data_IF_264255283754
#
_entry.id   IF_264255283754
#
_cell.length_a   1.000
_cell.length_b   1.000
_cell.length_c   1.000
_cell.angle_alpha   90.00
_cell.angle_beta   90.00
_cell.angle_gamma   90.00
#
_symmetry.space_group_name_H-M   'P 1'
#
loop_
_entity.id
_entity.type
_entity.pdbx_description
1 polymer ?
#
# COMPACT_ATOMS: atom_id res chain seq x y z
N UNK A 1 -11.90 7.02 9.85
CA UNK A 1 -10.55 7.29 9.39
C UNK A 1 -9.56 7.76 10.14
N UNK A 2 -8.83 7.04 11.27
CA UNK A 2 -7.76 7.92 12.64
C UNK A 2 -6.93 8.48 11.32
N UNK A 3 -6.57 9.30 11.46
CA UNK A 3 -5.88 10.11 10.51
C UNK A 3 -4.42 9.63 10.87
N UNK A 4 -3.95 8.95 12.05
CA UNK A 4 -2.87 8.25 12.48
C UNK A 4 -2.67 7.20 11.71
N UNK A 5 -3.34 6.49 10.65
CA UNK A 5 -3.63 5.07 10.42
C UNK A 5 -2.59 5.43 8.92
N UNK A 6 -3.17 6.68 8.30
CA UNK A 6 -2.68 7.16 6.99
C UNK A 6 -1.42 7.78 6.98
N UNK A 7 -0.76 8.26 7.88
CA UNK A 7 0.40 8.22 8.47
C UNK A 7 1.34 7.06 7.98
N UNK A 8 0.73 6.22 8.99
CA UNK A 8 1.43 4.84 9.20
C UNK A 8 1.52 4.07 8.16
N UNK A 9 0.07 3.78 7.32
CA UNK A 9 0.08 3.07 6.13
C UNK A 9 0.91 3.96 4.98
N UNK A 10 1.42 5.00 4.90
CA UNK A 10 2.17 5.84 4.03
C UNK A 10 3.52 5.76 3.94
N UNK A 11 3.98 5.68 5.59
CA UNK A 11 5.32 5.53 5.71
C UNK A 11 5.54 3.80 5.82
N UNK A 12 4.67 3.20 6.05
CA UNK A 12 4.83 1.82 5.97
C UNK A 12 5.01 1.48 4.34
N UNK A 13 4.02 2.08 3.71
CA UNK A 13 4.12 1.28 2.31
C UNK A 13 5.74 2.16 1.47
N UNK A 14 5.46 3.26 1.90
CA UNK A 14 7.20 4.27 1.39
C UNK A 14 8.37 3.40 1.57
N UNK A 15 8.70 2.54 3.24
CA UNK A 15 9.07 1.85 3.55
C UNK A 15 9.36 0.64 2.55
N UNK A 16 8.19 -0.03 2.33
CA UNK A 16 8.22 -1.36 1.44
C UNK A 16 8.80 -1.29 0.17
N UNK A 17 8.15 -0.13 -0.50
CA UNK A 17 8.55 0.19 -2.25
C UNK A 17 10.04 0.25 -2.11
N UNK A 18 10.52 1.31 -0.92
CA UNK A 18 12.28 1.14 -1.03
C UNK A 18 12.88 0.00 -1.12
N UNK A 19 12.48 -1.55 -0.01
CA UNK A 19 12.88 -2.16 0.34
C UNK A 19 12.76 -3.48 -1.27
N UNK A 20 11.48 -3.13 -1.92
CA UNK A 20 11.57 -3.82 -3.70
C UNK A 20 12.10 -3.38 -4.27
N UNK A 21 11.94 -1.97 -4.38
CA UNK A 21 13.09 -1.40 -5.20
C UNK A 21 14.65 -2.01 -5.18
N UNK A 22 15.08 -1.98 -4.12
CA UNK A 22 16.65 -2.44 -3.46
C UNK A 22 16.87 -3.78 -3.85
N UNK A 23 15.58 -4.72 -3.99
CA UNK A 23 15.61 -6.18 -3.87
C UNK A 23 15.68 -6.07 -5.19
N UNK A 24 14.94 -5.52 -6.44
CA UNK A 24 14.95 -5.53 -7.58
C UNK A 24 16.37 -4.90 -8.06
N UNK A 25 17.43 -3.76 -7.85
CA UNK A 25 18.58 -3.47 -7.72
C UNK A 25 19.27 -4.75 -7.58
N UNK A 26 19.45 -5.53 -6.54
CA UNK A 26 19.92 -6.52 -6.57
C UNK A 26 20.09 -7.78 -7.10
N UNK A 27 18.61 -8.06 -7.57
CA UNK A 27 18.67 -9.27 -8.19
C UNK A 27 19.39 -9.04 -10.12
N UNK A 28 19.59 -7.62 -10.05
CA UNK A 28 20.39 -7.10 -11.48
C UNK A 28 21.78 -7.23 -11.10
N UNK A 29 22.03 -7.12 -10.35
CA UNK A 29 23.63 -7.69 -9.58
C UNK A 29 23.98 -6.13 -9.00
N UNK A 30 23.58 -4.95 -8.99
CA UNK A 30 23.91 -3.95 -8.27
C UNK A 30 24.18 -4.15 -6.28
N UNK A 31 24.94 -4.76 -5.74
CA UNK A 31 25.43 -4.60 -4.54
C UNK A 31 25.09 -3.07 -4.06
N UNK A 32 24.65 -2.38 -4.20
CA UNK A 32 24.77 -1.05 -3.56
C UNK A 32 23.26 -1.06 -3.16
N UNK A 33 22.02 -1.49 -3.65
CA UNK A 33 20.89 -2.14 -2.68
C UNK A 33 20.06 -1.09 -2.76
N UNK A 34 20.38 0.12 -3.79
CA UNK A 34 19.59 1.21 -4.08
C UNK A 34 18.18 1.18 -4.36
N UNK A 35 17.27 1.71 -3.27
CA UNK A 35 16.13 1.95 -3.08
C UNK A 35 15.33 3.08 -3.87
N UNK A 36 14.57 3.25 -4.64
CA UNK A 36 13.97 4.60 -5.06
C UNK A 36 12.45 4.62 -4.82
N UNK A 37 12.05 5.67 -4.60
CA UNK A 37 10.76 6.34 -4.26
C UNK A 37 10.33 7.30 -4.53
N UNK A 38 9.40 7.78 -4.94
CA UNK A 38 8.94 9.35 -5.43
C UNK A 38 7.78 9.55 -4.15
N UNK A 39 8.01 11.00 -3.54
CA UNK A 39 7.71 11.67 -2.62
C UNK A 39 5.88 11.20 -3.06
N UNK A 40 5.52 11.47 -3.99
CA UNK A 40 4.08 11.33 -4.60
C UNK A 40 3.62 10.00 -4.55
N UNK A 41 4.09 8.95 -3.94
CA UNK A 41 3.77 7.47 -3.42
C UNK A 41 3.08 7.72 -1.94
N UNK A 42 3.71 8.55 -1.22
CA UNK A 42 3.18 8.79 -0.01
C UNK A 42 1.70 8.83 0.20
N UNK A 43 0.92 9.76 -0.39
CA UNK A 43 -0.43 9.69 -0.36
C UNK A 43 -0.98 8.45 -1.03
N UNK A 44 -0.74 8.06 -1.95
CA UNK A 44 -1.26 6.92 -2.70
C UNK A 44 -0.94 5.62 -1.06
N UNK A 45 0.14 5.25 -0.63
CA UNK A 45 0.35 4.25 0.41
C UNK A 45 -0.41 4.66 1.41
N UNK A 46 -0.71 6.17 2.00
CA UNK A 46 -1.57 6.68 2.69
C UNK A 46 -2.90 6.20 2.92
N UNK A 47 -3.76 6.33 1.53
CA UNK A 47 -5.28 5.43 1.09
C UNK A 47 -5.10 4.28 1.81
N UNK A 48 -4.22 3.88 1.43
CA UNK A 48 -4.35 1.80 2.33
C UNK A 48 -4.52 1.68 3.44
N UNK A 49 -5.28 3.20 4.29
CA UNK A 49 -5.34 3.35 5.69
C UNK A 49 -7.20 2.82 5.35
N UNK A 50 -8.13 2.95 4.17
CA UNK A 50 -9.61 2.74 3.94
C UNK A 50 -9.38 1.08 4.16
N UNK A 51 -8.61 0.18 3.78
CA UNK A 51 -8.58 -1.23 3.87
C UNK A 51 -9.33 -1.34 5.20
N UNK A 52 -9.26 -0.48 6.43
CA UNK A 52 -9.85 -0.84 7.76
C UNK A 52 -11.67 -0.82 7.66
N UNK A 53 -12.16 0.64 6.97
CA UNK A 53 -13.66 0.23 7.04
C UNK A 53 -14.16 -0.57 5.60
N UNK A 54 -13.18 -0.79 4.88
CA UNK A 54 -13.75 -2.08 4.01
C UNK A 54 -13.53 -3.43 4.81
N UNK A 55 -12.57 -3.97 5.42
CA UNK A 55 -12.63 -5.14 6.16
C UNK A 55 -13.89 -5.31 6.75
N UNK A 56 -14.10 -4.35 7.50
CA UNK A 56 -15.59 -4.87 8.60
C UNK A 56 -16.46 -5.24 7.25
N UNK A 57 -16.71 -4.89 6.04
CA UNK A 57 -17.60 -4.93 4.93
C UNK A 57 -17.36 -6.67 4.61
N UNK A 58 -15.92 -6.49 4.55
CA UNK A 58 -15.59 -8.08 3.51
C UNK A 58 -14.92 -9.31 4.69
N UNK A 59 -15.08 -9.04 6.21
CA UNK A 59 -14.44 -9.78 7.01
C UNK A 59 -14.71 -11.73 6.78
N UNK A 60 -16.36 -11.98 6.57
CA UNK A 60 -16.66 -12.86 5.77
C UNK A 60 -16.06 -13.28 5.25
N UNK A 61 -15.54 -13.26 3.77
CA UNK A 61 -14.94 -13.38 2.83
C UNK A 61 -13.50 -14.71 3.09
N UNK A 62 -13.48 -15.26 2.04
CA UNK A 62 -12.06 -16.16 2.20
C UNK A 62 -11.09 -15.21 2.08
N UNK A 63 -9.72 -15.79 3.05
CA UNK A 63 -8.73 -14.60 3.18
C UNK A 63 -8.18 -14.61 1.78
N UNK A 64 -8.18 -15.82 0.67
CA UNK A 64 -7.28 -15.48 -0.49
C UNK A 64 -8.46 -14.71 -0.99
N UNK A 65 -9.73 -14.19 -1.20
CA UNK A 65 -10.67 -13.32 -2.23
C UNK A 65 -10.73 -12.01 -1.41
N UNK A 66 -10.48 -11.87 -0.44
CA UNK A 66 -10.28 -10.04 0.25
C UNK A 66 -8.82 -9.89 -0.32
N UNK A 67 -7.58 -10.56 -0.36
CA UNK A 67 -6.10 -10.08 -1.07
C UNK A 67 -6.77 -9.94 -2.20
N UNK A 68 -7.23 -10.38 -3.12
CA UNK A 68 -7.13 -10.17 -4.63
C UNK A 68 -8.66 -9.26 -4.81
N UNK A 69 -9.46 -8.85 -4.32
CA UNK A 69 -10.36 -7.73 -3.64
C UNK A 69 -9.02 -6.34 -3.63
N UNK A 70 -8.03 -6.14 -2.55
CA UNK A 70 -7.26 -5.44 -2.02
C UNK A 70 -6.37 -4.93 -3.18
N UNK A 71 -5.77 -6.33 -3.74
CA UNK A 71 -4.82 -6.20 -4.95
C UNK A 71 -5.55 -5.18 -5.74
N UNK A 72 -6.80 -5.53 -6.46
CA UNK A 72 -7.95 -4.97 -7.48
C UNK A 72 -7.72 -3.80 -7.32
N UNK A 73 -8.45 -3.25 -6.21
CA UNK A 73 -8.63 -1.90 -5.66
C UNK A 73 -7.11 -1.12 -5.60
N UNK A 74 -5.74 -1.76 -5.24
CA UNK A 74 -4.49 -1.02 -4.91
C UNK A 74 -4.33 -0.56 -6.55
N UNK A 75 -4.44 -1.50 -7.61
CA UNK A 75 -4.16 -1.46 -9.01
C UNK A 75 -4.90 -0.48 -9.92
N UNK A 76 -6.06 -0.67 -8.95
CA UNK A 76 -7.10 0.59 -9.62
C UNK A 76 -6.56 2.31 -9.15
N UNK A 77 -6.40 2.59 -7.88
CA UNK A 77 -5.67 3.48 -7.50
C UNK A 77 -4.36 3.96 -7.58
N UNK A 78 -3.52 2.97 -8.43
CA UNK A 78 -2.23 3.23 -9.27
C UNK A 78 -2.97 3.96 -10.37
N UNK A 79 -3.58 3.10 -11.24
CA UNK A 79 -4.23 3.54 -12.40
C UNK A 79 -4.80 4.87 -12.68
N UNK A 80 -5.52 5.49 -11.30
CA UNK A 80 -5.84 6.18 -11.17
C UNK A 80 -5.28 7.46 -10.84
N UNK A 81 -4.35 7.36 -10.02
CA UNK A 81 -3.19 8.03 -9.47
C UNK A 81 -1.91 8.72 -10.41
N UNK A 82 -1.81 7.32 -11.06
CA UNK A 82 -0.56 7.28 -12.37
C UNK A 82 -1.65 8.20 -13.68
N UNK A 83 -2.47 8.28 -13.77
CA UNK A 83 -3.22 9.00 -14.81
C UNK A 83 -3.44 9.98 -14.36
N UNK A 84 -3.94 10.58 -13.31
CA UNK A 84 -3.58 12.17 -12.99
C UNK A 84 -2.79 12.55 -12.56
N UNK A 85 -1.48 11.89 -12.31
CA UNK A 85 -0.12 12.21 -12.17
C UNK A 85 0.44 12.58 -14.01
N UNK A 86 0.23 11.64 -14.42
CA UNK A 86 1.07 11.66 -15.94
C UNK A 86 0.21 12.62 -16.76
N UNK A 87 -1.27 13.21 -16.16
CA UNK A 87 -2.14 14.43 -17.37
C UNK A 87 -0.91 15.60 -16.35
N UNK A 88 -1.14 15.53 -15.19
CA UNK A 88 -0.03 16.74 -14.29
C UNK A 88 1.29 16.81 -14.97
N UNK A 89 1.92 15.79 -15.59
CA UNK A 89 3.49 15.73 -16.12
C UNK A 89 4.22 15.23 -15.29
N UNK A 90 4.42 15.06 -13.97
CA UNK A 90 4.87 14.44 -12.87
C UNK A 90 4.31 12.83 -12.33
N UNK A 91 4.27 11.83 -13.40
CA UNK A 91 3.97 10.50 -13.29
C UNK A 91 5.77 10.27 -12.67
N UNK A 92 5.74 9.27 -11.67
CA UNK A 92 7.13 8.91 -11.24
C UNK A 92 7.37 7.81 -11.64
N UNK A 93 6.48 7.50 -12.15
CA UNK A 93 6.93 5.74 -12.78
C UNK A 93 6.23 5.52 -14.55
N UNK A 94 6.55 5.15 -15.22
CA UNK A 94 6.17 4.65 -16.33
C UNK A 94 7.03 2.98 -17.05
N UNK A 95 5.65 2.05 -16.73
CA UNK A 95 5.55 0.75 -17.22
C UNK A 95 5.57 0.48 -18.56
N UNK A 96 6.07 1.49 -19.59
CA UNK A 96 5.84 1.45 -21.34
C UNK A 96 6.58 0.49 -21.88
N UNK A 97 7.99 0.21 -21.16
CA UNK A 97 8.64 -1.13 -21.57
C UNK A 97 8.61 -2.09 -21.13
N UNK A 98 7.67 -2.49 -20.65
CA UNK A 98 7.65 -3.79 -19.65
C UNK A 98 6.78 -4.98 -20.14
N UNK A 99 6.54 -5.77 -20.63
CA UNK A 99 5.66 -6.75 -20.82
C UNK A 99 4.24 -6.38 -19.98
N UNK A 100 3.02 -7.25 -20.31
CA UNK A 100 1.71 -7.11 -19.44
C UNK A 100 1.75 -5.93 -18.54
N UNK A 101 1.79 -4.82 -19.23
CA UNK A 101 1.46 -3.06 -18.79
C UNK A 101 0.10 -2.88 -19.41
N UNK A 102 -0.34 -2.07 -18.27
CA UNK A 102 -1.82 -1.63 -18.87
C UNK A 102 -1.37 0.04 -19.30
N UNK A 103 -1.22 0.83 -20.18
CA UNK A 103 -1.10 2.13 -20.77
C UNK A 103 0.37 3.32 -20.19
N UNK A 104 1.03 1.97 -19.72
CA UNK A 104 2.34 2.14 -19.47
C UNK A 104 2.60 2.78 -17.35
N UNK A 105 0.95 2.37 -16.96
CA UNK A 105 0.66 3.34 -15.31
C UNK A 105 1.08 1.67 -14.61
N UNK A 106 0.09 0.56 -14.88
CA UNK A 106 -0.34 -0.11 -13.92
C UNK A 106 0.33 -1.77 -14.85
N UNK A 107 0.88 -2.58 -14.07
CA UNK A 107 1.81 -3.78 -14.20
C UNK A 107 0.75 -4.74 -13.68
N UNK A 108 0.06 -5.69 -14.86
CA UNK A 108 -0.34 -6.54 -14.40
C UNK A 108 0.32 -8.21 -13.95
N UNK A 109 1.25 -8.10 -13.99
CA UNK A 109 2.24 -8.84 -13.01
C UNK A 109 2.24 -9.36 -11.70
N UNK A 110 2.43 -7.48 -11.73
CA UNK A 110 2.31 -7.04 -9.86
C UNK A 110 1.47 -7.52 -9.35
N UNK A 111 0.36 -7.75 -9.97
CA UNK A 111 -0.98 -8.38 -9.28
C UNK A 111 -0.62 -9.62 -7.93
N UNK A 112 0.06 -10.64 -8.16
CA UNK A 112 0.62 -11.46 -6.70
C UNK A 112 1.21 -10.45 -5.67
N UNK A 113 1.97 -9.88 -5.94
CA UNK A 113 2.34 -8.69 -4.59
C UNK A 113 1.82 -7.72 -4.20
N UNK A 114 0.60 -7.49 -5.01
CA UNK A 114 -0.49 -6.25 -4.72
C UNK A 114 -1.24 -7.59 -3.55
N UNK A 115 -1.53 -8.45 -4.25
CA UNK A 115 -2.17 -9.54 -2.97
C UNK A 115 -1.50 -9.51 -1.39
N UNK A 116 0.13 -9.96 -1.64
CA UNK A 116 0.79 -9.70 -0.64
C UNK A 116 0.44 -9.18 -0.04
N UNK A 117 1.04 -7.29 -0.36
CA UNK A 117 0.57 -6.54 0.56
C UNK A 117 -0.78 -5.56 0.73
N UNK A 118 -1.79 -5.67 0.10
CA UNK A 118 -2.94 -5.54 0.52
C UNK A 118 -3.17 -6.15 1.88
N UNK A 119 -2.84 -7.59 2.15
CA UNK A 119 -2.81 -8.75 3.06
C UNK A 119 -2.33 -8.37 4.31
N UNK A 120 -0.77 -7.79 4.09
CA UNK A 120 0.08 -7.26 5.05
C UNK A 120 -0.56 -5.77 5.69
N UNK A 121 -1.20 -4.87 4.94
CA UNK A 121 -1.49 -3.99 5.44
C UNK A 121 -2.99 -3.97 6.09
N UNK A 122 -3.80 -5.01 5.74
CA UNK A 122 -5.06 -5.86 6.69
C UNK A 122 -4.22 -6.11 7.68
N UNK A 123 -3.53 -6.74 7.97
CA UNK A 123 -2.74 -7.33 9.32
C UNK A 123 -2.41 -5.91 9.98
N UNK A 124 -1.77 -5.18 9.62
CA UNK A 124 -0.85 -4.04 10.22
C UNK A 124 -1.96 -3.06 10.88
N UNK A 125 -3.38 -2.50 9.96
CA UNK A 125 -4.27 -1.98 10.10
C UNK A 125 -5.16 -2.72 11.57
N UNK A 126 -5.22 -4.03 11.59
CA UNK A 126 -5.74 -4.92 12.83
C UNK A 126 -5.10 -4.65 14.03
N UNK A 127 -3.90 -4.69 13.72
CA UNK A 127 -2.84 -4.89 14.57
C UNK A 127 -2.81 -3.11 15.56
N UNK A 128 -2.81 -1.99 14.17
CA UNK A 128 -3.14 -0.96 14.99
C UNK A 128 -4.80 -0.50 15.64
N UNK A 129 -5.47 -1.08 15.44
CA UNK A 129 -7.21 -0.83 15.83
C UNK A 129 -6.65 -1.48 17.08
N UNK A 130 -6.24 -2.81 17.35
CA UNK A 130 -6.00 -3.12 19.03
C UNK A 130 -5.51 -2.58 19.80
N UNK A 131 -4.24 -1.59 19.29
CA UNK A 131 -3.43 -0.83 19.86
C UNK A 131 -4.19 0.21 20.42
N UNK A 132 -4.86 0.81 19.47
CA UNK A 132 -5.98 1.94 19.62
C UNK A 132 -6.87 2.07 20.73
N UNK A 133 -7.34 0.94 20.66
CA UNK A 133 -8.51 0.21 21.90
C UNK A 133 -8.24 -0.02 23.06
N UNK A 134 -6.81 -0.61 23.20
CA UNK A 134 -6.23 -0.63 24.45
C UNK A 134 -5.75 0.78 24.64
N UNK A 135 -5.14 2.15 24.14
CA UNK A 135 -4.71 3.26 24.34
C UNK A 135 -6.10 3.87 24.77
N UNK A 136 -6.93 3.75 24.44
CA UNK A 136 -8.23 4.65 24.72
C UNK A 136 -9.15 3.97 26.16
N UNK A 137 -8.54 2.41 26.34
CA UNK A 137 -9.38 2.15 27.18
C UNK A 137 -8.86 2.39 28.67
N UNK A 138 -6.91 2.80 28.37
CA UNK A 138 -5.88 3.02 29.11
C UNK A 138 -6.35 4.42 29.50
N UNK A 139 -6.42 5.41 28.77
CA UNK A 139 -6.98 7.00 29.07
C UNK A 139 -8.06 7.06 29.71
N UNK A 140 -9.70 6.50 29.55
CA UNK A 140 -10.43 6.39 30.26
C UNK A 140 -10.70 5.94 31.83
N UNK A 141 -9.69 5.39 32.17
CA UNK A 141 -9.79 4.48 33.84
C UNK A 141 -9.25 6.35 34.39
N UNK A 142 -9.89 6.25 35.64
CA UNK A 142 -10.08 7.38 36.51
C UNK A 142 -9.07 7.23 37.16
N UNK A 143 -7.73 8.19 37.30
CA UNK A 143 -6.30 8.75 37.23
C UNK A 143 -6.87 8.17 39.40
N UNK A 144 -6.88 7.15 39.54
CA UNK A 144 -6.68 6.69 41.48
C UNK A 144 -5.29 7.36 42.05
#
# INVERSE_FOLDING_TARGET
>A
MKWRNFFICGLAGWCMEIVFTSFGTFLHGDPRLLGQTSLWMFPIYGMAALIDPIYEKIKYWPFLLRGCFYATSIMLGEFLSGSLLRFLGVCPWDYSGTPYNIAGIVRLDYFPFWVVAGLAFEVLLRFLDERNSLSEDVSSRPHV
#
